data_IF_303900706813
#
_entry.id   IF_303900706813
#
_cell.length_a   1.000
_cell.length_b   1.000
_cell.length_c   1.000
_cell.angle_alpha   90.00
_cell.angle_beta   90.00
_cell.angle_gamma   90.00
#
_symmetry.space_group_name_H-M   'P 1'
#
loop_
_entity.id
_entity.type
_entity.pdbx_description
1 polymer ?
#
# COMPACT_ATOMS: atom_id res chain seq x y z
N UNK A 1 -23.19 3.34 10.63
CA UNK A 1 -23.07 4.62 11.28
C UNK A 1 -21.51 4.95 10.23
N UNK A 2 -21.63 5.44 9.27
CA UNK A 2 -19.82 5.18 8.71
C UNK A 2 -20.10 7.21 9.44
N UNK A 3 -18.92 7.30 9.67
CA UNK A 3 -18.48 9.10 9.68
C UNK A 3 -17.07 9.17 8.86
N UNK A 4 -16.96 9.80 7.74
CA UNK A 4 -15.36 10.37 7.03
C UNK A 4 -14.85 10.99 7.86
N UNK A 5 -14.99 11.18 9.60
CA UNK A 5 -14.12 11.67 10.38
C UNK A 5 -12.80 10.74 10.22
N UNK A 6 -13.21 9.88 10.16
CA UNK A 6 -11.54 8.62 10.19
C UNK A 6 -11.32 9.04 8.07
N UNK A 7 -10.18 9.73 7.87
CA UNK A 7 -9.80 10.03 6.16
C UNK A 7 -9.55 9.10 5.90
N UNK A 8 -9.82 9.33 4.31
CA UNK A 8 -10.04 8.04 3.35
C UNK A 8 -9.06 6.94 3.21
N UNK A 9 -9.21 6.08 3.44
CA UNK A 9 -8.17 4.42 3.98
C UNK A 9 -6.89 4.91 3.36
N UNK A 10 -6.38 5.28 2.41
CA UNK A 10 -4.97 5.79 2.19
C UNK A 10 -4.20 6.54 3.06
N UNK A 11 -5.21 7.57 3.68
CA UNK A 11 -4.37 8.19 4.99
C UNK A 11 -3.90 7.17 5.75
N UNK A 12 -3.92 6.29 5.69
CA UNK A 12 -3.81 5.01 7.39
C UNK A 12 -2.43 4.50 6.83
N UNK A 13 -2.15 5.06 5.76
CA UNK A 13 -0.56 4.62 4.82
C UNK A 13 0.46 5.96 5.27
N UNK A 14 0.73 5.67 6.56
CA UNK A 14 1.60 6.80 6.97
C UNK A 14 3.19 6.47 6.78
N UNK A 15 4.07 7.18 7.21
CA UNK A 15 5.52 6.98 7.10
C UNK A 15 5.91 5.82 7.67
N UNK A 16 5.88 5.63 8.92
CA UNK A 16 5.89 4.05 9.37
C UNK A 16 5.54 2.86 8.89
N UNK A 17 4.23 2.60 8.21
CA UNK A 17 3.88 1.97 7.41
C UNK A 17 5.05 1.92 6.12
N UNK A 18 4.90 2.51 5.07
CA UNK A 18 5.86 3.02 4.17
C UNK A 18 7.06 2.30 4.18
N UNK A 19 7.50 2.64 5.57
CA UNK A 19 9.59 1.73 6.01
C UNK A 19 9.16 0.52 6.21
N UNK A 20 7.82 0.18 6.40
CA UNK A 20 7.32 -1.30 7.18
C UNK A 20 7.33 -2.49 5.76
N UNK A 21 6.69 -1.47 4.94
CA UNK A 21 6.61 -2.13 4.15
C UNK A 21 7.68 -2.58 3.18
N UNK A 22 8.94 -1.70 3.39
CA UNK A 22 9.83 -1.76 2.29
C UNK A 22 10.95 -2.44 2.57
N UNK A 23 10.46 -2.69 4.11
CA UNK A 23 11.45 -3.96 4.86
C UNK A 23 11.44 -5.04 4.41
N UNK A 24 9.96 -5.03 4.33
CA UNK A 24 9.01 -6.63 3.88
C UNK A 24 9.60 -6.73 2.20
N UNK A 25 9.21 -5.90 2.03
CA UNK A 25 9.73 -6.33 0.41
C UNK A 25 11.18 -6.35 -0.04
N UNK A 26 12.14 -6.18 0.67
CA UNK A 26 13.38 -6.27 0.56
C UNK A 26 13.97 -8.06 1.60
N UNK A 27 13.24 -7.87 1.96
CA UNK A 27 13.03 -9.81 3.16
C UNK A 27 12.54 -10.77 1.74
N UNK A 28 10.99 -9.79 1.42
CA UNK A 28 10.91 -10.95 0.18
C UNK A 28 11.71 -11.27 -0.92
N UNK A 29 12.47 -10.30 -1.85
CA UNK A 29 13.42 -10.14 -2.61
C UNK A 29 14.68 -11.33 -2.17
N UNK A 30 14.95 -10.90 -1.62
CA UNK A 30 16.26 -11.72 -0.65
C UNK A 30 16.06 -13.08 -0.61
N UNK A 31 15.14 -13.43 -0.17
CA UNK A 31 14.72 -14.94 -0.42
C UNK A 31 13.78 -15.54 -1.13
N UNK A 32 13.52 -14.64 -2.49
CA UNK A 32 13.09 -14.83 -3.77
C UNK A 32 14.14 -14.39 -4.73
N UNK A 33 15.26 -15.10 -5.57
CA UNK A 33 16.40 -14.33 -6.26
C UNK A 33 16.05 -14.14 -7.42
N UNK A 34 14.93 -15.26 -7.79
CA UNK A 34 13.80 -14.83 -9.25
C UNK A 34 13.30 -13.33 -9.54
N UNK A 35 13.24 -12.46 -8.23
CA UNK A 35 12.72 -11.68 -8.42
C UNK A 35 13.61 -10.28 -8.45
N UNK A 36 15.29 -10.48 -8.52
CA UNK A 36 15.98 -9.65 -8.23
C UNK A 36 16.16 -9.45 -10.05
N UNK A 37 16.17 -7.50 -9.84
CA UNK A 37 16.14 -6.96 -10.89
C UNK A 37 15.32 -6.30 -11.54
N UNK A 38 13.46 -7.19 -11.09
CA UNK A 38 12.04 -6.40 -11.83
C UNK A 38 12.32 -5.10 -10.80
N UNK A 39 11.30 -4.23 -11.78
CA UNK A 39 10.65 -3.37 -11.38
C UNK A 39 9.78 -3.70 -10.20
N UNK A 40 9.69 -2.67 -8.71
CA UNK A 40 9.08 -2.95 -7.69
C UNK A 40 8.40 -2.22 -7.55
N UNK A 41 6.60 -2.02 -7.66
CA UNK A 41 5.43 -1.06 -7.19
C UNK A 41 5.03 -1.23 -6.31
N UNK A 42 4.33 -0.63 -5.27
CA UNK A 42 3.09 -0.66 -4.59
C UNK A 42 2.16 0.20 -4.52
N UNK A 43 1.23 -0.95 -4.48
CA UNK A 43 -0.42 -0.19 -4.66
C UNK A 43 -0.74 -0.48 -3.62
N UNK A 44 -2.04 0.52 -3.34
CA UNK A 44 -2.96 0.65 -2.38
C UNK A 44 -4.15 0.34 -2.69
N UNK A 45 -5.13 -0.56 -2.23
CA UNK A 45 -6.24 -0.78 -2.37
C UNK A 45 -6.97 -0.57 -1.18
N UNK A 46 -8.05 0.50 -1.61
CA UNK A 46 -8.84 1.24 -0.39
C UNK A 46 -9.97 0.16 -0.28
N UNK A 47 -10.46 -0.28 0.38
CA UNK A 47 -11.78 -1.41 0.74
C UNK A 47 -12.91 -0.32 1.61
N UNK A 48 -13.68 0.24 0.97
CA UNK A 48 -14.89 1.44 1.44
C UNK A 48 -16.18 0.35 1.68
N UNK A 49 -16.92 -0.16 2.89
CA UNK A 49 -17.88 -0.69 3.14
C UNK A 49 -19.66 -0.03 2.85
N UNK A 50 -19.81 0.16 2.07
CA UNK A 50 -20.68 1.11 2.01
C UNK A 50 -22.60 0.25 2.14
N UNK A 51 -23.48 0.16 2.86
CA UNK A 51 -24.42 -0.32 3.44
C UNK A 51 -24.27 -2.51 3.37
N UNK A 52 -24.36 -2.28 2.35
CA UNK A 52 -24.37 -4.12 2.00
C UNK A 52 -23.57 -4.36 1.14
N UNK A 53 -22.37 -3.17 0.52
CA UNK A 53 -21.65 -3.73 -0.52
C UNK A 53 -19.98 -2.81 -0.26
N UNK A 54 -19.21 -3.78 -0.63
CA UNK A 54 -17.62 -3.18 -0.61
C UNK A 54 -17.37 -2.16 -2.12
N UNK A 55 -16.80 -0.92 -1.92
CA UNK A 55 -16.52 -0.15 -2.83
C UNK A 55 -15.00 -0.41 -3.01
N UNK A 56 -14.17 -0.42 -4.22
CA UNK A 56 -12.59 -0.59 -4.20
C UNK A 56 -12.05 0.49 -4.86
N UNK A 57 -11.21 0.92 -4.26
CA UNK A 57 -10.76 2.41 -4.57
C UNK A 57 -8.97 1.43 -5.18
N UNK A 58 -8.62 1.18 -5.93
CA UNK A 58 -7.38 1.18 -6.61
C UNK A 58 -6.27 1.99 -6.92
N UNK A 59 -5.55 2.58 -5.82
CA UNK A 59 -4.24 3.61 -6.21
C UNK A 59 -2.92 3.11 -6.51
N UNK A 60 -3.14 2.97 -7.98
CA UNK A 60 -1.99 2.21 -8.44
C UNK A 60 -0.25 3.09 -8.08
N UNK A 61 0.85 2.67 -8.14
CA UNK A 61 2.30 3.08 -7.37
C UNK A 61 2.11 4.49 -6.32
N UNK A 62 1.36 3.60 -5.61
CA UNK A 62 1.12 4.80 -4.74
C UNK A 62 2.01 5.10 -3.43
N UNK A 63 3.28 4.14 -3.38
CA UNK A 63 4.33 4.62 -2.85
C UNK A 63 5.50 4.95 -4.08
N UNK A 64 5.95 6.09 -4.16
CA UNK A 64 6.86 6.63 -5.01
C UNK A 64 8.11 6.64 -4.19
N UNK A 65 9.22 5.70 -4.34
CA UNK A 65 10.62 6.27 -4.23
C UNK A 65 11.79 7.08 -4.71
N UNK A 66 11.25 8.44 -3.74
CA UNK A 66 12.42 9.66 -4.19
C UNK A 66 13.65 8.60 -3.51
N UNK A 67 14.91 8.62 -4.53
CA UNK A 67 15.72 8.33 -3.96
C UNK A 67 17.02 8.64 -3.33
N UNK A 68 16.81 9.48 -2.60
CA UNK A 68 17.64 10.81 -1.87
C UNK A 68 17.35 9.88 -0.50
#
# INVERSE_FOLDING_TARGET
>A
RRSDRHGAPEASINHRKRRSLMLAARCFIRDNPQFNGMMLRFDVVGVLTEATRARFRWIRNALQFDGR
#
